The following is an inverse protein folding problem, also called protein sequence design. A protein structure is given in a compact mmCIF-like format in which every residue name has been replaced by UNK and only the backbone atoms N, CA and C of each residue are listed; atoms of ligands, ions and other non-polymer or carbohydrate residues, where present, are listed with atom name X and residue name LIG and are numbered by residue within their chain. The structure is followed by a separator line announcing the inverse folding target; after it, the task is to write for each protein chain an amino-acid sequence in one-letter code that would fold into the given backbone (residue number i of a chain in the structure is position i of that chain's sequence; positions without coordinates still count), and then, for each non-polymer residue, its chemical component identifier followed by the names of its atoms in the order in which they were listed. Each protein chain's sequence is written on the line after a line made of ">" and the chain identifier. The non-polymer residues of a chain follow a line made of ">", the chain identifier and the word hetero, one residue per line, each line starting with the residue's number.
data_IF_733301405289
#
_entry.id   IF_733301405289
#
_cell.length_a   1.000
_cell.length_b   1.000
_cell.length_c   1.000
_cell.angle_alpha   90.00
_cell.angle_beta   90.00
_cell.angle_gamma   90.00
#
_symmetry.space_group_name_H-M   'P 1'
#
loop_
_entity.id
_entity.type
_entity.pdbx_description
1 polymer ?
#
# COMPACT_ATOMS: atom_id res chain seq x y z
N UNK A 1 5.98 37.99 -14.95
CA UNK A 1 6.15 36.66 -15.42
C UNK A 1 5.79 35.60 -14.85
N UNK A 2 4.75 34.63 -15.37
CA UNK A 2 3.88 33.73 -14.31
C UNK A 2 4.56 32.03 -14.73
N UNK A 3 5.80 31.65 -13.81
CA UNK A 3 6.35 30.34 -14.43
C UNK A 3 5.16 29.38 -13.70
N UNK A 4 4.29 29.83 -13.50
CA UNK A 4 3.69 28.83 -12.38
C UNK A 4 2.34 28.52 -13.60
N UNK A 5 2.00 28.65 -14.70
CA UNK A 5 0.81 28.60 -15.37
C UNK A 5 1.41 27.32 -16.85
N UNK A 6 3.13 27.07 -16.56
CA UNK A 6 3.97 26.59 -17.89
C UNK A 6 4.87 25.42 -17.09
N UNK A 7 4.93 25.12 -15.83
CA UNK A 7 5.40 24.22 -15.05
C UNK A 7 4.93 23.05 -15.20
N UNK A 8 5.36 21.75 -15.68
CA UNK A 8 5.25 20.34 -15.83
C UNK A 8 5.77 20.00 -14.51
N UNK A 9 6.77 19.87 -14.30
CA UNK A 9 7.31 19.41 -13.17
C UNK A 9 8.05 20.32 -11.98
N UNK A 10 7.72 19.88 -10.69
CA UNK A 10 8.13 20.58 -9.50
C UNK A 10 8.62 19.30 -8.43
N UNK A 11 9.94 19.52 -8.29
CA UNK A 11 10.31 19.20 -6.57
C UNK A 11 11.05 19.77 -6.01
N UNK A 12 10.27 19.82 -5.07
CA UNK A 12 10.40 20.62 -3.64
C UNK A 12 10.70 19.77 -2.44
N UNK A 13 11.26 18.67 -2.40
CA UNK A 13 11.46 17.61 -1.76
C UNK A 13 12.08 18.54 -0.36
N UNK A 14 12.57 17.78 1.17
CA UNK A 14 13.30 18.38 2.13
C UNK A 14 13.24 20.03 2.31
N UNK A 15 12.35 20.27 2.20
CA UNK A 15 11.96 21.62 2.89
C UNK A 15 10.93 21.88 4.22
N UNK A 16 10.15 22.77 4.46
CA UNK A 16 9.29 23.07 5.84
C UNK A 16 8.23 23.66 5.25
N UNK A 17 7.40 23.08 4.60
CA UNK A 17 6.18 23.57 3.21
C UNK A 17 5.41 22.85 4.92
N UNK A 18 4.31 23.59 4.46
CA UNK A 18 3.14 23.44 5.58
C UNK A 18 1.96 23.04 4.43
N UNK A 19 1.70 23.28 2.99
CA UNK A 19 0.63 23.69 2.43
C UNK A 19 1.48 23.58 1.18
N UNK A 20 0.72 22.78 0.13
CA UNK A 20 0.79 22.75 -1.39
C UNK A 20 -0.40 22.86 -1.69
N UNK A 21 -0.23 24.30 -3.33
CA UNK A 21 -1.33 24.48 -3.99
C UNK A 21 -0.85 23.57 -5.35
N UNK A 22 -1.81 22.87 -6.10
CA UNK A 22 -1.47 21.94 -6.99
C UNK A 22 -2.02 22.65 -8.38
N UNK A 23 -1.73 23.16 -9.30
CA UNK A 23 -1.74 23.92 -10.75
C UNK A 23 -2.16 23.00 -11.70
N UNK A 24 -3.04 22.76 -12.75
CA UNK A 24 -3.96 21.84 -13.67
C UNK A 24 -2.64 21.71 -14.59
N UNK A 25 -1.86 22.40 -15.03
CA UNK A 25 -0.76 22.04 -16.08
C UNK A 25 0.49 21.13 -15.19
N UNK A 26 0.54 21.11 -14.34
CA UNK A 26 1.60 19.97 -13.61
C UNK A 26 0.97 18.31 -13.62
N UNK A 27 2.10 17.88 -13.91
CA UNK A 27 2.25 16.37 -15.01
C UNK A 27 2.86 15.57 -13.84
N UNK A 28 3.99 16.08 -12.78
CA UNK A 28 4.84 15.54 -11.94
C UNK A 28 4.65 16.47 -10.84
N UNK A 29 4.81 15.85 -9.86
CA UNK A 29 5.31 16.50 -8.54
C UNK A 29 5.53 15.83 -6.93
N UNK A 30 6.49 16.06 -6.59
CA UNK A 30 7.72 15.39 -5.47
C UNK A 30 7.71 16.69 -4.32
N UNK A 31 6.84 16.27 -3.61
CA UNK A 31 7.17 17.45 -2.70
C UNK A 31 7.17 16.50 -0.98
N UNK A 32 8.02 15.63 -0.82
CA UNK A 32 8.79 14.54 -0.24
C UNK A 32 9.47 15.25 1.12
N UNK A 33 9.40 14.72 2.69
CA UNK A 33 10.17 15.44 3.43
C UNK A 33 10.03 16.80 3.73
N UNK A 34 8.04 17.37 3.78
CA UNK A 34 7.96 18.22 3.94
C UNK A 34 6.87 18.21 5.50
N UNK A 35 6.33 19.51 5.71
CA UNK A 35 5.85 19.40 7.09
C UNK A 35 3.79 19.68 6.58
N UNK A 36 3.79 18.97 4.92
CA UNK A 36 2.67 19.52 4.17
C UNK A 36 1.27 18.97 5.57
N UNK A 37 0.56 19.40 5.46
CA UNK A 37 -0.99 18.52 6.09
C UNK A 37 -2.19 18.82 4.84
N UNK A 38 -2.07 19.32 3.58
CA UNK A 38 -3.10 19.58 2.91
C UNK A 38 -2.77 20.11 1.56
N UNK A 39 -3.28 19.65 0.35
CA UNK A 39 -3.00 20.05 -0.62
C UNK A 39 -4.59 20.54 -1.25
N UNK A 40 -3.67 22.23 -0.98
CA UNK A 40 -5.33 23.02 -1.98
C UNK A 40 -5.52 22.49 -3.62
N UNK A 41 -6.54 22.22 -4.18
CA UNK A 41 -6.40 22.66 -5.81
C UNK A 41 -7.36 23.75 -6.22
N UNK A 42 -6.84 24.30 -7.50
CA UNK A 42 -7.47 25.45 -7.89
C UNK A 42 -8.89 24.74 -8.75
N UNK A 43 -10.13 25.70 -8.75
CA UNK A 43 -11.32 25.27 -9.31
C UNK A 43 -10.94 24.80 -11.01
N UNK A 44 -10.89 23.25 -11.32
CA UNK A 44 -10.35 23.14 -12.79
C UNK A 44 -11.24 21.65 -13.06
N UNK A 45 -11.69 21.71 -14.17
CA UNK A 45 -12.02 20.77 -14.92
C UNK A 45 -11.54 19.28 -15.00
N UNK A 46 -10.37 19.98 -15.02
CA UNK A 46 -9.00 19.18 -15.33
C UNK A 46 -7.29 18.98 -14.99
N UNK A 47 -7.00 18.17 -14.47
CA UNK A 47 -5.47 18.04 -14.09
C UNK A 47 -4.75 16.82 -14.98
N UNK A 48 -3.29 17.32 -15.17
CA UNK A 48 -2.12 16.46 -16.12
C UNK A 48 -2.04 15.89 -15.14
N UNK A 49 -1.88 16.05 -13.86
CA UNK A 49 -1.34 15.16 -12.53
C UNK A 49 -0.91 13.63 -13.17
N UNK A 50 0.09 13.05 -13.31
CA UNK A 50 0.21 11.64 -13.59
C UNK A 50 1.16 11.00 -12.13
N UNK A 51 1.95 11.66 -11.57
CA UNK A 51 2.45 11.57 -10.45
C UNK A 51 2.56 12.35 -9.06
N UNK A 52 2.25 12.09 -8.03
CA UNK A 52 2.35 12.69 -7.27
C UNK A 52 2.88 11.87 -5.79
N UNK A 53 4.33 12.42 -5.19
CA UNK A 53 4.70 12.16 -4.16
C UNK A 53 4.51 13.13 -3.06
N UNK A 54 4.14 12.60 -1.80
CA UNK A 54 4.13 13.33 -1.06
C UNK A 54 4.30 12.59 0.73
N UNK A 55 5.55 11.86 0.50
CA UNK A 55 5.90 11.30 1.61
C UNK A 55 6.75 12.19 2.20
N UNK A 56 6.82 10.97 3.89
CA UNK A 56 7.48 12.00 5.18
C UNK A 56 6.40 13.01 5.27
N UNK A 57 5.31 13.41 5.30
CA UNK A 57 4.52 14.76 5.58
C UNK A 57 3.89 14.57 6.44
N UNK A 58 3.03 15.13 6.53
CA UNK A 58 1.90 15.38 7.90
C UNK A 58 0.48 15.08 7.27
N UNK A 59 -0.16 14.18 6.59
CA UNK A 59 -1.24 13.96 6.29
C UNK A 59 -1.59 12.86 6.60
N UNK A 60 -2.94 13.10 7.37
CA UNK A 60 -3.68 11.89 8.08
C UNK A 60 -4.77 11.63 7.26
N UNK A 61 -4.97 12.23 6.13
CA UNK A 61 -6.17 10.90 5.30
C UNK A 61 -5.78 11.52 3.74
N UNK A 62 -6.30 10.57 2.56
CA UNK A 62 -6.16 10.99 1.30
C UNK A 62 -7.73 11.34 1.41
N UNK A 63 -7.84 12.67 0.55
CA UNK A 63 -9.07 13.46 0.48
C UNK A 63 -9.76 12.36 -0.87
N UNK A 64 -10.91 12.28 -1.24
CA UNK A 64 -11.91 11.92 -2.20
C UNK A 64 -12.06 13.02 -3.01
N UNK A 65 -11.87 14.33 -2.70
CA UNK A 65 -12.00 15.57 -3.10
C UNK A 65 -11.30 15.50 -4.22
N UNK A 66 -9.68 14.82 -4.51
CA UNK A 66 -8.53 15.09 -5.53
C UNK A 66 -9.31 14.95 -6.65
N UNK A 67 -9.08 16.46 -7.79
CA UNK A 67 -9.51 15.77 -8.98
C UNK A 67 -8.33 15.44 -10.32
N UNK A 68 -7.94 14.46 -9.52
CA UNK A 68 -6.63 14.28 -10.56
C UNK A 68 -6.96 12.72 -11.38
N UNK A 69 -7.71 12.72 -12.26
CA UNK A 69 -8.35 11.95 -12.49
C UNK A 69 -7.25 10.93 -13.63
N UNK A 70 -6.23 11.89 -14.02
CA UNK A 70 -4.50 11.24 -14.67
C UNK A 70 -4.14 10.41 -13.90
N UNK A 71 -3.67 10.70 -12.32
CA UNK A 71 -2.78 10.48 -12.15
C UNK A 71 -2.52 8.62 -11.57
N UNK A 72 -1.94 8.09 -11.95
CA UNK A 72 -0.73 6.86 -12.22
C UNK A 72 -0.29 6.25 -10.85
N UNK A 73 0.30 7.57 -10.64
CA UNK A 73 1.59 7.00 -9.27
C UNK A 73 1.39 8.24 -8.22
N UNK A 74 0.48 7.63 -6.78
CA UNK A 74 0.66 7.90 -6.01
C UNK A 74 1.27 7.67 -4.57
N UNK A 75 2.38 8.38 -3.98
CA UNK A 75 2.93 8.27 -2.86
C UNK A 75 2.62 8.35 -1.91
N UNK A 76 1.97 8.79 -0.67
CA UNK A 76 1.77 8.88 0.63
C UNK A 76 2.36 8.31 1.73
N UNK A 77 3.68 7.55 1.76
CA UNK A 77 3.82 6.60 2.37
C UNK A 77 4.39 7.67 3.56
N UNK A 78 4.92 7.05 4.83
CA UNK A 78 5.76 7.91 6.17
C UNK A 78 4.36 8.85 6.93
N UNK A 79 3.25 8.57 6.42
CA UNK A 79 2.48 9.74 6.91
C UNK A 79 1.52 9.23 8.53
N UNK A 80 0.25 9.90 8.65
CA UNK A 80 -0.40 9.57 9.82
C UNK A 80 -1.34 8.82 8.80
N UNK A 81 -1.79 8.03 8.37
CA UNK A 81 -2.95 7.94 7.64
C UNK A 81 -3.84 6.99 8.27
N UNK A 82 -4.69 7.02 9.73
CA UNK A 82 -5.39 5.79 9.84
C UNK A 82 -6.21 4.85 9.56
N UNK A 83 -6.84 4.97 7.97
CA UNK A 83 -7.40 4.60 7.46
C UNK A 83 -7.41 5.01 6.24
N UNK A 84 -7.74 3.73 4.99
CA UNK A 84 -7.61 4.31 3.72
C UNK A 84 -9.18 3.61 3.18
N UNK A 85 -10.19 4.18 2.27
CA UNK A 85 -10.91 4.11 1.45
C UNK A 85 -10.43 3.07 0.15
N UNK A 86 -10.28 1.92 -0.01
CA UNK A 86 -9.65 1.73 -1.44
C UNK A 86 -10.69 1.87 -2.35
N UNK A 87 -11.86 1.51 -2.22
CA UNK A 87 -13.06 1.67 -3.48
C UNK A 87 -12.95 3.19 -3.89
N UNK A 88 -13.27 3.91 -2.42
CA UNK A 88 -13.58 5.55 -3.25
C UNK A 88 -11.86 6.02 -3.70
N UNK A 89 -10.80 5.43 -3.49
CA UNK A 89 -9.87 5.73 -4.40
C UNK A 89 -9.59 5.55 -5.56
N UNK A 90 -9.83 4.23 -5.80
CA UNK A 90 -10.06 3.77 -6.79
C UNK A 90 -10.74 4.26 -8.38
N UNK A 91 -12.04 4.79 -7.19
CA UNK A 91 -12.98 5.13 -8.22
C UNK A 91 -12.83 6.69 -8.51
N UNK A 92 -12.29 7.43 -7.91
CA UNK A 92 -11.43 9.14 -8.19
C UNK A 92 -10.26 8.91 -8.49
N UNK A 93 -9.76 7.91 -9.05
CA UNK A 93 -8.52 7.55 -9.21
C UNK A 93 -8.32 6.49 -10.35
N UNK A 94 -9.05 6.86 -11.29
CA UNK A 94 -9.70 5.49 -12.68
C UNK A 94 -8.12 4.87 -13.33
N UNK A 95 -7.12 5.90 -13.35
CA UNK A 95 -5.85 5.79 -13.94
C UNK A 95 -4.99 5.44 -12.92
N UNK A 96 -5.13 5.44 -11.55
CA UNK A 96 -4.27 4.70 -10.20
C UNK A 96 -3.72 3.56 -10.88
N UNK A 97 -2.57 3.37 -11.29
CA UNK A 97 -1.77 1.89 -10.92
C UNK A 97 -0.61 1.90 -10.08
N UNK A 98 -0.26 2.56 -9.67
CA UNK A 98 0.36 2.20 -8.15
C UNK A 98 -0.19 2.86 -6.77
N UNK A 99 -0.14 2.84 -5.73
CA UNK A 99 -0.87 2.87 -4.49
C UNK A 99 0.30 2.68 -3.39
N UNK A 100 1.18 4.05 -2.70
CA UNK A 100 1.81 3.74 -1.77
C UNK A 100 1.69 4.43 -0.74
N UNK A 101 0.94 3.20 0.33
CA UNK A 101 0.42 3.95 1.82
C UNK A 101 1.67 3.42 3.00
N UNK A 102 2.42 2.74 2.92
CA UNK A 102 3.46 2.22 3.63
C UNK A 102 3.77 3.03 4.77
N UNK A 103 4.01 2.14 5.88
CA UNK A 103 4.60 3.51 6.59
C UNK A 103 3.64 4.74 7.65
N UNK A 104 2.05 4.12 7.48
CA UNK A 104 1.47 5.17 7.56
C UNK A 104 0.66 5.31 8.98
N UNK A 105 0.36 3.79 9.61
CA UNK A 105 -0.31 3.39 10.91
C UNK A 105 -1.54 3.32 10.23
N UNK A 106 -1.73 2.87 8.88
CA UNK A 106 -3.22 2.56 8.53
C UNK A 106 -3.90 1.49 8.92
N UNK A 107 -4.94 1.84 10.39
CA UNK A 107 -5.54 0.72 10.84
C UNK A 107 -6.68 -0.04 10.08
N UNK A 108 -7.38 0.64 9.51
CA UNK A 108 -8.07 0.57 8.33
C UNK A 108 -7.86 0.23 7.21
N UNK A 109 -9.25 -0.50 6.41
CA UNK A 109 -9.31 -0.55 4.99
C UNK A 109 -10.90 -1.00 4.72
N UNK A 110 -11.32 0.34 3.78
CA UNK A 110 -12.97 0.33 3.01
C UNK A 110 -12.86 -1.92 2.24
N UNK A 111 -14.04 -2.12 2.33
CA UNK A 111 -13.99 -3.26 1.29
C UNK A 111 -13.86 -2.99 0.41
N UNK A 112 -13.16 -3.68 -0.69
CA UNK A 112 -12.79 -3.84 -2.21
C UNK A 112 -13.22 -4.93 -2.72
N UNK A 113 -14.85 -5.38 -2.22
CA UNK A 113 -15.88 -6.16 -2.49
C UNK A 113 -16.81 -5.62 -3.55
N UNK A 114 -16.90 -4.40 -4.13
CA UNK A 114 -17.33 -3.43 -4.84
C UNK A 114 -16.22 -3.25 -5.91
N UNK A 115 -14.82 -3.20 -5.94
CA UNK A 115 -14.16 -2.95 -7.16
C UNK A 115 -14.27 -3.54 -8.18
N UNK A 116 -14.99 -3.33 -9.13
CA UNK A 116 -15.48 -4.32 -10.22
C UNK A 116 -14.16 -3.83 -11.19
N UNK A 117 -13.87 -1.96 -11.04
CA UNK A 117 -12.92 -1.72 -12.44
C UNK A 117 -11.98 -0.70 -11.74
N UNK A 118 -10.59 -1.67 -11.80
CA UNK A 118 -9.42 -0.51 -11.67
C UNK A 118 -8.53 -0.76 -12.60
N UNK A 119 -7.19 -0.20 -12.40
CA UNK A 119 -6.04 0.10 -13.46
C UNK A 119 -5.06 0.04 -11.87
N UNK A 120 -5.36 -0.69 -10.91
CA UNK A 120 -4.53 -1.12 -10.30
C UNK A 120 -3.42 -2.19 -10.00
N UNK A 121 -2.60 -1.62 -10.30
CA UNK A 121 -1.26 -2.70 -10.65
C UNK A 121 -0.50 -2.90 -8.90
N UNK A 122 0.08 -2.06 -8.43
CA UNK A 122 0.79 -1.77 -7.24
C UNK A 122 0.32 -0.98 -6.16
N UNK A 123 -0.11 -2.16 -4.63
CA UNK A 123 -0.69 -1.76 -4.16
C UNK A 123 0.48 -1.90 -2.70
N UNK A 124 1.23 -0.93 -1.75
CA UNK A 124 2.00 -1.05 -0.70
C UNK A 124 1.70 -0.11 0.73
N UNK A 125 0.74 -1.34 1.99
CA UNK A 125 0.24 -1.60 2.62
C UNK A 125 1.29 -1.43 3.56
N UNK A 126 2.54 -2.10 3.36
CA UNK A 126 3.56 -2.45 4.09
C UNK A 126 3.82 -1.92 5.88
N UNK A 127 4.28 -1.80 6.46
CA UNK A 127 4.49 -1.28 8.05
C UNK A 127 3.70 -0.26 8.27
N UNK A 128 2.14 -1.38 8.42
CA UNK A 128 1.09 -0.81 8.77
C UNK A 128 0.61 -1.35 10.29
N UNK A 129 -0.92 -1.11 10.69
CA UNK A 129 -1.38 -1.71 11.54
C UNK A 129 -2.74 -2.44 11.36
N UNK A 130 -2.59 -3.26 9.90
CA UNK A 130 -3.65 -3.90 9.67
C UNK A 130 -3.61 -5.52 10.09
N UNK A 131 -4.56 -5.82 10.41
CA UNK A 131 -5.10 -6.81 11.67
C UNK A 131 -5.58 -7.86 10.41
N UNK A 132 -5.59 -8.96 10.38
CA UNK A 132 -5.45 -10.04 9.31
C UNK A 132 -7.88 -10.24 8.66
N UNK A 133 -8.07 -9.58 9.61
CA UNK A 133 -9.73 -9.12 8.97
C UNK A 133 -9.43 -7.78 7.85
N UNK A 134 -8.97 -6.88 8.41
CA UNK A 134 -8.78 -5.86 7.04
C UNK A 134 -7.98 -6.31 6.23
N UNK A 135 -6.90 -7.22 6.04
CA UNK A 135 -6.57 -7.52 5.15
C UNK A 135 -7.55 -8.51 3.77
N UNK A 136 -8.53 -8.88 4.98
CA UNK A 136 -9.80 -9.85 4.00
C UNK A 136 -10.42 -8.85 3.14
N UNK A 137 -10.62 -7.72 3.52
CA UNK A 137 -11.42 -6.62 2.82
C UNK A 137 -10.72 -6.30 1.49
N UNK A 138 -9.45 -6.43 1.21
CA UNK A 138 -8.74 -6.30 0.30
C UNK A 138 -8.53 -7.55 -1.09
N UNK A 139 -9.52 -8.27 -0.42
CA UNK A 139 -9.90 -9.88 -1.57
C UNK A 139 -10.50 -9.14 -2.78
N UNK A 140 -10.56 -7.97 -3.49
CA UNK A 140 -11.28 -7.62 -4.47
C UNK A 140 -10.27 -6.41 -5.63
N UNK A 141 -9.33 -6.75 -6.26
CA UNK A 141 -8.85 -5.72 -6.60
C UNK A 141 -8.15 -6.69 -7.85
N UNK A 142 -8.51 -6.79 -8.76
CA UNK A 142 -8.99 -7.55 -10.15
C UNK A 142 -7.79 -7.65 -10.94
N UNK A 143 -7.03 -6.21 -11.16
CA UNK A 143 -5.56 -6.22 -12.21
C UNK A 143 -4.71 -6.18 -10.83
N UNK A 144 -4.47 -6.14 -9.86
CA UNK A 144 -3.74 -6.05 -9.33
C UNK A 144 -2.40 -7.21 -9.26
N UNK A 145 -1.21 -6.49 -9.41
CA UNK A 145 0.24 -7.84 -9.74
C UNK A 145 0.85 -7.77 -8.87
N UNK A 146 0.89 -6.55 -7.58
CA UNK A 146 2.28 -6.50 -6.85
C UNK A 146 1.52 -6.12 -5.29
N UNK A 147 1.30 -7.16 -4.40
CA UNK A 147 0.60 -6.46 -3.02
C UNK A 147 1.95 -6.68 -1.70
N UNK A 148 2.01 -5.68 -1.52
CA UNK A 148 2.88 -5.87 -0.02
C UNK A 148 2.17 -5.31 1.14
N UNK A 149 2.22 -6.13 2.07
CA UNK A 149 1.39 -6.31 3.14
C UNK A 149 2.46 -6.73 4.53
N UNK A 150 3.81 -6.85 4.26
CA UNK A 150 4.46 -6.74 5.44
C UNK A 150 4.65 -6.12 6.32
N UNK A 151 4.97 -6.63 7.81
CA UNK A 151 5.38 -5.34 8.81
C UNK A 151 3.37 -5.25 9.38
N UNK A 152 2.69 -5.92 9.60
CA UNK A 152 1.30 -5.49 9.69
C UNK A 152 1.02 -6.56 11.41
N UNK A 153 0.31 -5.89 11.55
CA UNK A 153 -0.67 -6.66 12.97
C UNK A 153 -1.45 -8.16 12.75
N UNK A 154 -0.34 -9.33 12.44
CA UNK A 154 -1.15 -10.51 12.00
C UNK A 154 0.51 -11.51 11.96
N UNK A 155 0.19 -12.56 12.07
CA UNK A 155 1.12 -13.70 12.39
C UNK A 155 0.14 -14.80 11.45
N UNK A 156 -0.94 -14.91 11.00
CA UNK A 156 -2.01 -15.68 10.01
C UNK A 156 -2.99 -14.39 9.62
N UNK A 157 -3.52 -14.96 8.52
CA UNK A 157 -4.62 -14.20 7.44
C UNK A 157 -5.35 -15.40 6.78
N UNK A 158 -6.29 -15.42 6.11
CA UNK A 158 -7.01 -16.13 5.46
C UNK A 158 -6.16 -16.27 3.71
N UNK A 159 -5.29 -17.06 3.82
CA UNK A 159 -4.42 -16.64 2.41
C UNK A 159 -4.77 -17.18 1.16
N UNK A 160 -5.62 -18.09 1.12
CA UNK A 160 -6.35 -18.95 0.51
C UNK A 160 -7.39 -17.49 -0.24
N UNK A 161 -8.50 -17.29 1.14
CA UNK A 161 -9.58 -16.29 0.35
C UNK A 161 -8.96 -15.03 -0.01
N UNK A 162 -7.69 -14.50 0.42
CA UNK A 162 -7.39 -13.55 -0.21
C UNK A 162 -6.37 -13.57 -2.01
N UNK A 163 -5.59 -14.43 -1.79
CA UNK A 163 -4.92 -14.60 -2.94
C UNK A 163 -5.06 -14.95 -4.02
N UNK A 164 -6.55 -16.00 -3.49
CA UNK A 164 -7.17 -16.62 -4.75
C UNK A 164 -8.60 -15.48 -5.97
N UNK A 165 -8.37 -14.54 -4.83
CA UNK A 165 -9.73 -13.45 -5.08
C UNK A 165 -8.79 -12.12 -5.95
N UNK A 166 -6.99 -12.52 -5.96
CA UNK A 166 -6.05 -11.72 -7.20
C UNK A 166 -5.95 -12.44 -8.26
N UNK A 167 -6.30 -12.06 -9.37
CA UNK A 167 -5.95 -13.53 -10.08
C UNK A 167 -4.81 -13.24 -11.29
N UNK A 168 -4.34 -11.63 -10.87
CA UNK A 168 -3.48 -11.26 -11.26
C UNK A 168 -2.11 -11.01 -10.49
N UNK A 169 -2.02 -11.77 -9.63
CA UNK A 169 -1.07 -11.10 -8.70
C UNK A 169 0.04 -11.93 -8.90
N UNK A 170 0.79 -11.52 -8.80
CA UNK A 170 2.13 -12.00 -9.08
C UNK A 170 3.48 -11.75 -7.78
N UNK A 171 3.66 -10.48 -7.45
CA UNK A 171 4.80 -10.78 -6.19
C UNK A 171 3.71 -10.35 -4.97
N UNK A 172 3.38 -11.01 -3.54
CA UNK A 172 3.21 -10.78 -2.68
C UNK A 172 4.33 -10.79 -1.41
N UNK A 173 4.26 -9.50 -1.04
CA UNK A 173 5.36 -8.67 -0.19
C UNK A 173 4.80 -9.25 1.48
N UNK A 174 5.76 -9.70 2.33
CA UNK A 174 5.33 -10.15 3.31
C UNK A 174 6.45 -10.25 4.01
N UNK A 175 7.74 -9.28 3.56
CA UNK A 175 9.33 -8.92 4.62
C UNK A 175 8.28 -8.20 5.94
N UNK A 176 8.66 -8.30 7.15
CA UNK A 176 8.51 -7.66 8.07
C UNK A 176 7.30 -7.98 9.11
N UNK A 177 6.74 -9.11 8.90
CA UNK A 177 5.74 -9.42 9.41
C UNK A 177 6.30 -10.95 10.52
N UNK A 178 5.67 -10.91 11.21
CA UNK A 178 6.03 -11.93 12.19
C UNK A 178 5.28 -13.19 12.24
N UNK A 179 5.59 -13.81 10.90
CA UNK A 179 4.18 -15.09 10.62
C UNK A 179 4.79 -16.14 11.25
N UNK A 180 3.88 -17.24 11.97
CA UNK A 180 4.43 -18.33 12.07
C UNK A 180 4.79 -18.65 11.43
N UNK A 181 5.70 -20.09 11.77
CA UNK A 181 6.55 -21.13 10.81
C UNK A 181 5.43 -22.15 10.26
N UNK A 182 4.71 -22.51 10.26
CA UNK A 182 3.33 -23.25 10.01
C UNK A 182 2.93 -22.28 8.87
N UNK A 183 2.47 -20.83 9.04
CA UNK A 183 1.62 -20.32 8.22
C UNK A 183 2.43 -19.78 7.23
N UNK A 184 3.89 -19.46 7.05
CA UNK A 184 4.68 -19.22 6.04
C UNK A 184 5.05 -20.82 5.33
N UNK A 185 4.83 -22.03 5.65
CA UNK A 185 5.41 -22.92 5.27
C UNK A 185 3.29 -23.30 3.81
N UNK A 186 2.49 -22.86 4.81
CA UNK A 186 1.53 -22.44 3.85
C UNK A 186 0.95 -21.54 3.10
N UNK A 187 1.38 -20.50 3.17
CA UNK A 187 1.73 -19.67 2.00
C UNK A 187 2.56 -19.70 0.75
N UNK A 188 3.72 -20.24 1.53
CA UNK A 188 4.64 -20.48 0.41
C UNK A 188 4.23 -21.52 -0.95
N UNK A 189 3.11 -22.55 -0.29
CA UNK A 189 2.59 -23.80 -1.16
C UNK A 189 1.34 -22.97 -1.80
N UNK A 190 0.59 -22.19 -1.24
CA UNK A 190 -0.76 -21.41 -1.98
C UNK A 190 0.18 -20.37 -3.25
N UNK A 191 1.04 -20.15 -2.76
CA UNK A 191 1.48 -18.98 -3.90
C UNK A 191 2.41 -19.93 -5.01
N UNK A 192 2.62 -20.75 -4.55
CA UNK A 192 3.30 -21.64 -5.88
C UNK A 192 2.26 -22.60 -6.84
N UNK A 193 1.17 -22.45 -6.08
CA UNK A 193 -0.15 -23.21 -6.76
C UNK A 193 -0.89 -22.00 -8.00
N UNK A 194 -0.54 -20.74 -7.24
CA UNK A 194 -1.31 -19.02 -7.73
C UNK A 194 -0.14 -18.25 -8.98
N UNK A 195 0.97 -19.28 -8.87
CA UNK A 195 2.44 -18.58 -9.89
C UNK A 195 2.57 -17.52 -9.05
N UNK A 196 2.33 -17.36 -8.00
CA UNK A 196 3.22 -16.11 -7.13
C UNK A 196 4.38 -16.24 -6.67
N UNK A 197 4.90 -15.21 -6.55
CA UNK A 197 6.40 -15.03 -5.77
C UNK A 197 6.15 -14.57 -4.38
N UNK A 198 6.92 -15.12 -3.42
CA UNK A 198 6.49 -14.59 -1.98
C UNK A 198 7.74 -14.01 -1.42
N UNK A 199 7.72 -12.70 -1.46
CA UNK A 199 9.23 -12.02 -0.82
C UNK A 199 8.91 -11.69 0.78
N UNK A 200 10.01 -13.12 1.34
CA UNK A 200 9.47 -13.15 2.98
C UNK A 200 10.94 -13.28 3.18
N UNK A 201 10.83 -13.20 5.12
CA UNK A 201 12.40 -13.36 5.17
C UNK A 201 12.79 -14.70 5.87
N UNK A 202 11.95 -15.77 5.38
CA UNK A 202 11.93 -16.94 5.09
C UNK A 202 13.16 -17.85 4.99
N UNK A 203 14.20 -17.20 3.73
CA UNK A 203 14.93 -17.63 3.53
C UNK A 203 16.30 -17.28 4.25
N UNK A 204 16.27 -16.44 5.62
CA UNK A 204 17.22 -15.96 6.51
C UNK A 204 18.20 -17.25 7.24
N UNK A 205 19.00 -17.67 8.02
CA UNK A 205 19.49 -18.63 9.26
C UNK A 205 18.49 -17.76 10.12
N UNK A 206 18.54 -16.98 10.36
CA UNK A 206 17.67 -16.34 11.44
C UNK A 206 16.11 -16.78 12.16
N UNK A 207 15.92 -16.70 10.84
CA UNK A 207 14.21 -17.39 10.44
C UNK A 207 14.51 -19.10 11.00
N UNK A 208 15.00 -19.34 9.68
CA UNK A 208 15.21 -20.94 10.00
C UNK A 208 15.28 -21.23 11.58
N UNK A 209 16.12 -20.25 12.23
CA UNK A 209 16.56 -21.25 13.42
C UNK A 209 15.34 -20.91 14.50
N UNK A 210 14.82 -19.92 14.23
CA UNK A 210 13.69 -19.25 15.38
C UNK A 210 12.58 -20.26 14.61
N UNK A 211 12.73 -20.78 13.45
CA UNK A 211 11.20 -22.02 13.51
C UNK A 211 11.92 -23.27 14.33
N UNK A 212 13.20 -23.93 14.06
CA UNK A 212 13.96 -25.15 14.83
C UNK A 212 13.32 -25.27 16.32
N UNK A 213 13.81 -23.95 17.03
CA UNK A 213 13.51 -23.10 17.75
C UNK A 213 11.85 -23.91 18.66
N UNK A 214 11.09 -23.43 17.65
CA UNK A 214 9.70 -22.98 17.80
C UNK A 214 9.02 -24.48 17.89
N UNK A 215 9.65 -25.13 16.86
CA UNK A 215 9.26 -26.73 16.66
C UNK A 215 9.49 -27.53 17.86
N UNK A 216 10.99 -27.37 18.35
CA UNK A 216 11.16 -28.42 19.12
C UNK A 216 10.75 -27.97 20.50
N UNK A 217 10.62 -26.78 20.87
CA UNK A 217 9.77 -26.53 21.72
C UNK A 217 8.11 -27.07 22.30
N UNK A 218 7.19 -26.52 20.81
CA UNK A 218 5.97 -27.57 20.65
C UNK A 218 6.08 -29.17 21.13
N UNK A 219 7.52 -30.17 20.78
CA UNK A 219 7.29 -31.25 20.73
C UNK A 219 7.33 -31.67 22.49
N UNK A 220 8.15 -30.92 22.87
CA UNK A 220 8.53 -31.21 24.46
C UNK A 220 7.41 -30.97 25.36
N UNK A 221 6.54 -30.17 24.83
CA UNK A 221 5.36 -29.60 25.62
C UNK A 221 4.03 -30.40 25.97
N UNK A 222 3.89 -31.56 24.85
CA UNK A 222 3.10 -32.57 25.15
C UNK A 222 3.77 -33.62 25.65
N UNK A 223 4.49 -33.61 26.19
CA UNK A 223 4.57 -34.40 27.70
C UNK A 223 4.71 -34.42 29.01
N UNK A 224 3.64 -33.45 29.66
CA UNK A 224 2.94 -33.40 30.80
C UNK A 224 1.22 -33.63 30.89
#
# INVERSE_FOLDING_TARGET
>A
MSFAQTLKKLFIDSNMLTALKITPQLEELIADNNHITTIEVVNSSYYKLTTLSVQNNNFESISPAYPFYNLQELSVAQNAILGIHLPTIVSRLPRLKSLNVSHSAVATVGSASDVKQTRLKVLDLSNNKLTAEELEKVKNVPRLETFAIGGNQFDEFAADVVLNNLPKLKTLGLSGSELTCGFTKYIEEIAKELHCTVETFSGTEQWQKKCGEAEAAEANGTEN
#
